data_IF_319942945815
#
_entry.id   IF_319942945815
#
_cell.length_a   1.000
_cell.length_b   1.000
_cell.length_c   1.000
_cell.angle_alpha   90.00
_cell.angle_beta   90.00
_cell.angle_gamma   90.00
#
_symmetry.space_group_name_H-M   'P 1'
#
loop_
_entity.id
_entity.type
_entity.pdbx_description
1 polymer ?
#
# COMPACT_ATOMS: atom_id res chain seq x y z
N UNK A 1 18.13 19.62 -11.64
CA UNK A 1 17.72 18.40 -11.29
C UNK A 1 16.38 18.47 -11.92
N UNK A 2 16.17 17.81 -13.21
CA UNK A 2 15.10 17.90 -14.35
C UNK A 2 13.98 16.94 -13.47
N UNK A 3 12.75 17.74 -13.35
CA UNK A 3 11.74 16.85 -13.13
C UNK A 3 11.60 16.08 -14.14
N UNK A 4 11.86 14.94 -14.11
CA UNK A 4 11.40 14.05 -15.21
C UNK A 4 9.44 14.53 -15.22
N UNK A 5 9.34 14.32 -16.55
CA UNK A 5 7.90 14.31 -16.72
C UNK A 5 7.25 13.28 -16.15
N UNK A 6 6.24 13.56 -15.36
CA UNK A 6 5.31 12.59 -14.50
C UNK A 6 5.00 11.31 -15.06
N UNK A 7 5.74 10.30 -14.69
CA UNK A 7 5.15 9.26 -16.05
C UNK A 7 3.89 9.08 -15.80
N UNK A 8 3.43 8.99 -17.09
CA UNK A 8 1.61 9.17 -17.37
C UNK A 8 0.85 7.94 -17.01
N UNK A 9 0.67 8.00 -15.56
CA UNK A 9 -0.25 7.03 -15.17
C UNK A 9 -1.21 6.99 -16.13
N UNK A 10 -1.05 5.94 -17.13
CA UNK A 10 -1.90 5.94 -18.27
C UNK A 10 -3.25 5.40 -17.79
N UNK A 11 -3.97 5.05 -16.44
CA UNK A 11 -5.33 4.44 -16.10
C UNK A 11 -5.37 5.55 -15.55
N UNK A 12 -6.89 5.84 -16.36
CA UNK A 12 -7.70 6.94 -15.49
C UNK A 12 -7.44 6.48 -14.06
N UNK A 13 -7.64 7.11 -12.79
CA UNK A 13 -8.14 7.50 -11.56
C UNK A 13 -9.25 7.34 -11.46
N UNK A 14 -10.46 6.65 -12.04
CA UNK A 14 -11.88 6.72 -12.22
C UNK A 14 -12.27 5.53 -11.17
N UNK A 15 -13.23 6.08 -10.39
CA UNK A 15 -14.22 4.88 -9.73
C UNK A 15 -14.42 3.76 -10.10
N UNK A 16 -14.55 3.34 -11.19
CA UNK A 16 -15.11 1.88 -12.15
C UNK A 16 -13.61 1.30 -11.59
N UNK A 17 -12.75 2.03 -11.73
CA UNK A 17 -10.96 0.99 -11.73
C UNK A 17 -11.08 0.66 -10.23
N UNK A 18 -11.47 2.23 -9.17
CA UNK A 18 -11.50 1.68 -8.08
C UNK A 18 -12.11 0.72 -7.56
N UNK A 19 -13.20 0.47 -7.88
CA UNK A 19 -14.71 -1.03 -7.67
C UNK A 19 -13.68 -2.16 -8.05
N UNK A 20 -12.88 -2.18 -9.45
CA UNK A 20 -12.20 -2.84 -10.05
C UNK A 20 -11.22 -3.64 -9.39
N UNK A 21 -10.12 -2.95 -8.47
CA UNK A 21 -9.42 -3.00 -7.59
C UNK A 21 -9.70 -3.66 -6.67
N UNK A 22 -10.76 -3.00 -5.71
CA UNK A 22 -11.20 -3.34 -4.77
C UNK A 22 -12.00 -4.40 -4.72
N UNK A 23 -12.76 -5.27 -5.63
CA UNK A 23 -12.89 -6.56 -5.92
C UNK A 23 -11.99 -7.29 -6.22
N UNK A 24 -11.47 -7.32 -6.92
CA UNK A 24 -9.94 -8.09 -7.25
C UNK A 24 -9.17 -8.35 -5.36
N UNK A 25 -8.95 -7.20 -4.98
CA UNK A 25 -8.27 -7.37 -3.82
C UNK A 25 -9.45 -8.22 -2.58
N UNK A 26 -10.54 -7.99 -2.60
CA UNK A 26 -11.86 -9.15 -1.70
C UNK A 26 -11.67 -10.50 -2.46
N UNK A 27 -11.51 -10.50 -3.50
CA UNK A 27 -11.16 -12.07 -4.18
C UNK A 27 -9.80 -12.85 -4.10
N UNK A 28 -8.77 -11.75 -3.88
CA UNK A 28 -7.20 -12.67 -3.38
C UNK A 28 -7.15 -12.75 -2.70
N UNK A 29 -8.04 -12.08 -1.30
CA UNK A 29 -8.19 -12.21 0.10
C UNK A 29 -8.93 -13.92 0.59
N UNK A 30 -10.13 -13.46 -0.24
CA UNK A 30 -10.96 -14.97 -0.82
C UNK A 30 -10.06 -15.83 -0.97
N UNK A 31 -9.65 -15.63 -1.97
CA UNK A 31 -8.64 -17.07 -2.66
C UNK A 31 -7.61 -17.72 -1.81
N UNK A 32 -6.95 -16.98 -0.96
CA UNK A 32 -6.04 -16.79 0.09
C UNK A 32 -6.17 -17.40 0.91
N UNK A 33 -7.57 -17.91 1.36
CA UNK A 33 -7.94 -18.27 2.53
C UNK A 33 -8.44 -17.44 3.65
N UNK A 34 -9.02 -15.96 3.44
CA UNK A 34 -9.18 -15.18 4.35
C UNK A 34 -8.33 -14.27 4.87
N UNK A 35 -6.84 -14.51 3.88
CA UNK A 35 -5.96 -13.71 4.97
C UNK A 35 -5.40 -12.54 4.03
N UNK A 36 -4.96 -11.92 4.76
CA UNK A 36 -4.37 -10.31 3.48
C UNK A 36 -2.96 -10.68 3.33
N UNK A 37 -2.40 -12.07 3.94
CA UNK A 37 -0.83 -12.22 3.63
C UNK A 37 -0.47 -13.12 3.75
N UNK A 38 0.30 -13.80 3.09
CA UNK A 38 0.97 -15.33 3.63
C UNK A 38 1.94 -15.79 3.91
N UNK A 39 3.38 -14.33 3.96
CA UNK A 39 4.61 -14.70 4.86
C UNK A 39 3.85 -15.31 6.04
N UNK A 40 4.86 -15.46 6.83
CA UNK A 40 4.75 -16.25 7.83
C UNK A 40 5.53 -15.09 9.02
N UNK A 41 4.72 -14.12 9.06
CA UNK A 41 5.07 -12.82 9.73
C UNK A 41 5.16 -13.35 11.61
N UNK A 42 5.43 -12.70 12.16
CA UNK A 42 5.61 -12.79 13.74
C UNK A 42 5.41 -11.27 13.96
N UNK A 43 4.17 -10.91 14.40
CA UNK A 43 3.06 -9.81 14.57
C UNK A 43 3.57 -9.03 15.07
N UNK A 44 3.94 -9.28 16.51
CA UNK A 44 4.54 -8.31 17.56
C UNK A 44 5.87 -8.02 16.71
N UNK A 45 6.64 -8.60 16.25
CA UNK A 45 7.81 -8.07 15.72
C UNK A 45 8.06 -7.45 14.16
N UNK A 46 6.97 -7.56 13.63
CA UNK A 46 6.84 -6.39 12.58
C UNK A 46 6.31 -4.96 12.66
N UNK A 47 7.24 -3.98 12.59
CA UNK A 47 7.55 -2.43 12.60
C UNK A 47 7.60 -1.68 11.73
N UNK A 48 7.74 -2.42 10.57
CA UNK A 48 7.52 -1.24 9.20
C UNK A 48 7.53 -2.16 7.86
N UNK A 49 6.31 -1.17 7.44
CA UNK A 49 5.82 -2.81 6.43
C UNK A 49 5.85 -1.17 5.16
N UNK A 50 6.18 -1.88 3.91
CA UNK A 50 6.14 -1.00 2.40
C UNK A 50 5.09 -1.82 1.73
N UNK A 51 4.07 -1.03 1.20
CA UNK A 51 2.92 -1.41 0.60
C UNK A 51 3.53 -0.58 -0.83
N UNK A 52 3.28 -1.06 -1.92
CA UNK A 52 3.51 -0.41 -3.13
C UNK A 52 2.37 -0.44 -4.20
N UNK A 53 1.65 0.46 -4.84
CA UNK A 53 0.83 0.39 -5.25
C UNK A 53 -0.03 -0.36 -5.71
N UNK A 54 -0.93 -0.55 -4.53
CA UNK A 54 -1.86 -1.41 -4.11
C UNK A 54 -3.28 0.01 -4.54
N UNK A 55 -3.50 0.75 -5.29
CA UNK A 55 -4.60 1.36 -5.89
C UNK A 55 -5.46 2.23 -4.64
N UNK A 56 -6.62 1.32 -4.67
CA UNK A 56 -6.99 2.04 -3.71
C UNK A 56 -7.38 1.79 -1.75
N UNK A 57 -6.25 1.88 -1.66
CA UNK A 57 -5.57 1.71 -0.30
C UNK A 57 -6.19 0.90 0.62
N UNK A 58 -7.40 -0.06 0.27
CA UNK A 58 -7.85 -1.36 1.23
C UNK A 58 -6.93 -1.93 1.83
N UNK A 59 -6.13 -2.55 0.59
CA UNK A 59 -5.04 -3.52 2.10
C UNK A 59 -4.38 -2.57 2.43
N UNK A 60 -3.45 -1.73 2.56
CA UNK A 60 -3.09 -0.75 3.87
C UNK A 60 -3.59 -0.19 5.13
N UNK A 61 -4.73 -0.50 4.83
CA UNK A 61 -5.77 -0.27 5.59
C UNK A 61 -6.13 -1.34 6.70
N UNK A 62 -6.37 -2.17 6.12
CA UNK A 62 -6.95 -3.50 6.67
C UNK A 62 -5.25 -4.06 7.34
N UNK A 63 -4.23 -4.38 6.78
CA UNK A 63 -3.03 -4.51 7.23
C UNK A 63 -2.46 -3.26 9.15
N UNK A 64 -2.66 -2.27 8.83
CA UNK A 64 -2.97 -1.40 9.51
C UNK A 64 -3.50 -1.87 10.77
N UNK A 65 -4.94 -2.30 10.54
CA UNK A 65 -5.58 -3.33 11.63
C UNK A 65 -5.30 -4.21 12.32
N UNK A 66 -4.81 -5.08 11.72
CA UNK A 66 -3.75 -6.24 11.91
C UNK A 66 -2.60 -6.11 12.32
N UNK A 67 -1.65 -4.93 12.21
CA UNK A 67 0.05 -5.26 12.49
C UNK A 67 -0.10 -3.50 13.43
N UNK A 68 -1.09 -3.80 14.36
CA UNK A 68 -1.09 -2.40 14.95
C UNK A 68 0.16 -1.68 15.43
N UNK A 69 1.12 -2.19 15.62
CA UNK A 69 2.51 -2.09 16.33
C UNK A 69 3.43 -1.95 15.10
N UNK A 70 3.02 -1.75 13.83
CA UNK A 70 3.47 -1.68 12.17
C UNK A 70 3.38 -0.20 11.86
N UNK A 71 4.09 0.50 11.46
CA UNK A 71 3.75 1.81 10.54
C UNK A 71 3.76 0.80 9.39
N UNK A 72 2.75 1.24 8.30
CA UNK A 72 2.38 0.80 7.08
C UNK A 72 2.94 2.03 5.92
N UNK A 73 3.75 1.95 5.35
CA UNK A 73 4.02 3.00 4.50
C UNK A 73 3.76 2.74 3.12
N UNK A 74 2.62 3.39 2.91
CA UNK A 74 2.56 3.20 1.23
C UNK A 74 2.35 4.39 0.40
N UNK A 75 3.14 3.93 -0.74
CA UNK A 75 4.12 4.50 -1.93
C UNK A 75 3.02 4.53 -3.23
N UNK A 76 2.84 5.52 -3.77
CA UNK A 76 1.58 5.36 -4.96
C UNK A 76 1.66 6.74 -6.04
N UNK A 77 2.12 6.77 -7.06
CA UNK A 77 2.15 7.39 -7.85
C UNK A 77 0.66 8.45 -8.54
N UNK A 78 -0.35 8.04 -7.54
CA UNK A 78 -1.61 9.26 -7.36
C UNK A 78 -1.95 9.63 -6.18
N UNK A 79 -2.05 10.92 -5.63
CA UNK A 79 -2.02 11.95 -4.82
C UNK A 79 -3.42 11.38 -4.50
N UNK A 80 -3.72 9.87 -3.74
CA UNK A 80 -5.30 10.01 -2.76
C UNK A 80 -4.68 9.74 -1.45
N UNK A 81 -4.99 11.01 -0.31
CA UNK A 81 -5.23 10.44 1.14
C UNK A 81 -6.20 10.96 1.55
N UNK A 82 -6.96 9.58 2.19
CA UNK A 82 -8.47 9.46 3.09
C UNK A 82 -8.19 10.48 3.85
N UNK A 83 -9.07 11.49 4.35
CA UNK A 83 -9.61 11.77 5.77
C UNK A 83 -9.83 11.15 6.42
N UNK A 84 -9.20 10.74 7.58
CA UNK A 84 -9.27 9.82 8.68
C UNK A 84 -8.77 8.70 8.64
N UNK A 85 -7.34 8.97 8.01
CA UNK A 85 -6.32 7.13 7.95
C UNK A 85 -6.09 6.66 9.68
N UNK A 86 -5.48 5.50 9.73
CA UNK A 86 -5.13 5.25 11.21
C UNK A 86 -3.83 6.26 11.28
N UNK A 87 -3.33 6.56 12.63
CA UNK A 87 -2.04 7.11 12.76
C UNK A 87 -0.74 6.10 12.56
N UNK A 88 -1.09 4.85 12.59
CA UNK A 88 -0.02 4.17 11.67
C UNK A 88 0.03 3.51 10.19
N UNK A 89 -0.64 4.45 9.31
CA UNK A 89 -0.39 4.76 8.16
C UNK A 89 -0.17 6.06 7.24
N UNK A 90 1.20 5.73 6.76
CA UNK A 90 2.01 6.93 6.30
C UNK A 90 1.56 6.78 4.62
N UNK A 91 1.08 7.84 3.86
CA UNK A 91 1.20 8.06 2.54
C UNK A 91 2.14 8.77 1.62
N UNK A 92 2.69 8.40 1.09
CA UNK A 92 3.97 8.90 0.15
C UNK A 92 3.70 8.90 -1.11
N UNK A 93 3.45 9.75 -1.75
CA UNK A 93 3.28 10.57 -3.03
C UNK A 93 4.61 10.44 -4.36
N UNK A 94 5.08 9.33 -4.09
CA UNK A 94 6.29 9.03 -4.67
C UNK A 94 6.68 7.91 -5.63
N UNK A 95 7.50 7.90 -6.55
CA UNK A 95 7.67 7.27 -7.79
C UNK A 95 8.19 6.13 -6.59
N UNK A 96 8.38 4.66 -6.53
CA UNK A 96 8.73 3.90 -6.17
C UNK A 96 10.38 3.27 -7.17
N UNK A 97 10.44 3.91 -8.08
CA UNK A 97 11.64 3.57 -9.01
C UNK A 97 12.54 4.29 -8.50
N UNK A 98 12.09 5.42 -7.11
CA UNK A 98 13.39 6.47 -6.88
C UNK A 98 14.35 5.63 -5.80
N UNK A 99 15.22 5.91 -5.69
CA UNK A 99 15.76 5.73 -3.96
C UNK A 99 15.30 5.75 -3.32
N UNK A 100 14.58 4.14 -2.31
CA UNK A 100 14.21 4.10 -1.21
C UNK A 100 15.08 4.74 -0.28
N UNK A 101 14.52 5.14 1.17
CA UNK A 101 15.80 5.55 1.98
C UNK A 101 16.36 4.20 2.96
N UNK A 102 17.44 4.78 3.64
CA UNK A 102 18.50 4.18 4.23
C UNK A 102 17.44 2.74 4.97
N UNK A 103 16.47 3.14 5.52
CA UNK A 103 15.44 2.45 6.63
C UNK A 103 15.19 0.72 5.99
N UNK A 104 15.15 -0.01 6.77
CA UNK A 104 14.72 -1.62 6.37
C UNK A 104 13.57 -1.44 6.69
N UNK A 105 12.90 -2.48 5.73
CA UNK A 105 11.39 -2.78 6.14
C UNK A 105 11.45 -4.31 6.40
N UNK A 106 10.71 -4.12 7.29
CA UNK A 106 10.50 -6.51 7.56
C UNK A 106 9.63 -6.75 6.87
N UNK A 107 8.66 -6.19 6.12
CA UNK A 107 7.50 -6.62 4.86
C UNK A 107 7.56 -5.90 4.01
N UNK A 108 7.58 -5.93 2.65
CA UNK A 108 7.22 -5.35 0.98
C UNK A 108 6.02 -6.17 0.89
N UNK A 109 4.99 -5.27 0.42
CA UNK A 109 3.57 -5.42 0.06
C UNK A 109 3.17 -5.19 -1.93
N UNK A 110 3.01 -5.96 -2.71
CA UNK A 110 3.01 -5.28 -3.90
C UNK A 110 1.54 -5.78 -4.65
#
# INVERSE_FOLDING_TARGET
>A
MTLRPLLAYSIPNDDAKTERIDMCHALMVKAIGSKLYLAPLEEPKVHRIFDIGTGTKLRALEISDVLTDAEVIRNDLSAMQPSGAPSNVRFEFDDVENPLGEQAYDYIIC
#
